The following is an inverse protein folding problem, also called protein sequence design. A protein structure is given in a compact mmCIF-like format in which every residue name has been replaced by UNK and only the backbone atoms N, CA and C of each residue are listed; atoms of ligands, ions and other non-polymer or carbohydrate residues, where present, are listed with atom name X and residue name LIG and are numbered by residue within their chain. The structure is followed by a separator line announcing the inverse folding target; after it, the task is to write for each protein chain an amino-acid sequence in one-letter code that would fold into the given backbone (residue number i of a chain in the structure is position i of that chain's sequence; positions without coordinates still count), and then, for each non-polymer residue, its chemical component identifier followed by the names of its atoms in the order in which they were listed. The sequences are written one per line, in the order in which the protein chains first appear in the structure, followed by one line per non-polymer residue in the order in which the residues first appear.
data_IF_587711098626
#
_entry.id   IF_587711098626
#
_cell.length_a   1.000
_cell.length_b   1.000
_cell.length_c   1.000
_cell.angle_alpha   90.00
_cell.angle_beta   90.00
_cell.angle_gamma   90.00
#
_symmetry.space_group_name_H-M   'P 1'
#
loop_
_entity.id
_entity.type
_entity.pdbx_description
1 polymer ?
#
# COMPACT_ATOMS: atom_id res chain seq x y z
N UNK A 1 -11.66 -1.95 1.21
CA UNK A 1 -12.06 -3.63 2.02
C UNK A 1 -11.00 -4.01 2.98
N UNK A 2 -11.29 -4.43 4.11
CA UNK A 2 -9.97 -4.92 4.52
C UNK A 2 -9.98 -6.42 4.49
N UNK A 3 -9.05 -6.84 4.53
CA UNK A 3 -8.55 -8.41 4.42
C UNK A 3 -8.07 -8.75 6.36
N UNK A 4 -8.22 -9.51 6.71
CA UNK A 4 -7.70 -9.70 8.13
C UNK A 4 -7.58 -11.46 8.41
N UNK A 5 -6.16 -11.70 8.36
CA UNK A 5 -5.61 -12.97 8.27
C UNK A 5 -5.30 -13.53 9.87
N UNK A 6 -5.86 -12.76 10.47
CA UNK A 6 -5.43 -12.88 11.86
C UNK A 6 -7.09 -13.00 12.81
N UNK A 7 -6.90 -14.16 14.00
CA UNK A 7 -8.46 -13.89 14.81
C UNK A 7 -8.46 -13.29 16.09
N UNK A 8 -7.43 -12.16 15.58
CA UNK A 8 -7.83 -10.91 16.82
C UNK A 8 -9.05 -10.42 16.25
N UNK A 9 -9.71 -9.49 17.59
CA UNK A 9 -10.40 -8.41 17.16
C UNK A 9 -9.50 -6.93 16.34
N UNK A 10 -9.70 -7.01 15.26
CA UNK A 10 -9.05 -5.85 14.72
C UNK A 10 -9.61 -4.57 14.11
N UNK A 11 -11.13 -4.47 14.86
CA UNK A 11 -11.85 -3.84 14.83
C UNK A 11 -11.84 -1.99 15.10
N UNK A 12 -11.50 -2.48 16.74
CA UNK A 12 -10.75 -1.40 17.22
C UNK A 12 -9.91 -1.04 16.69
N UNK A 13 -8.87 -1.12 15.79
CA UNK A 13 -7.33 -0.53 15.32
C UNK A 13 -7.96 -0.04 13.82
N UNK A 14 -9.15 -0.75 13.24
CA UNK A 14 -9.27 -0.23 12.19
C UNK A 14 -10.31 1.30 12.38
N UNK A 15 -11.28 0.96 13.05
CA UNK A 15 -11.95 1.90 13.75
C UNK A 15 -11.12 3.21 14.11
N UNK A 16 -10.13 3.03 14.83
CA UNK A 16 -9.26 4.36 15.19
C UNK A 16 -8.58 4.82 13.62
N UNK A 17 -7.99 4.08 13.09
CA UNK A 17 -7.43 4.26 11.71
C UNK A 17 -8.21 5.14 10.79
N UNK A 18 -9.40 4.45 10.97
CA UNK A 18 -10.55 5.42 9.59
C UNK A 18 -11.39 6.55 10.00
N UNK A 19 -10.81 6.91 11.95
CA UNK A 19 -11.39 7.96 12.54
C UNK A 19 -10.01 8.98 12.36
N UNK A 20 -9.08 8.48 12.11
CA UNK A 20 -7.72 9.73 11.95
C UNK A 20 -8.03 9.80 10.67
N UNK A 21 -8.01 8.81 9.34
CA UNK A 21 -8.19 9.39 8.12
C UNK A 21 -9.07 10.18 7.83
N UNK A 22 -10.06 10.18 8.89
CA UNK A 22 -11.44 10.80 8.35
C UNK A 22 -11.45 12.57 9.29
N UNK A 23 -10.74 12.35 9.84
CA UNK A 23 -10.04 14.09 10.84
C UNK A 23 -9.24 14.49 9.89
N UNK A 24 -8.53 14.01 9.38
CA UNK A 24 -7.54 14.47 8.22
C UNK A 24 -7.94 14.80 7.21
N UNK A 25 -9.07 14.61 6.82
CA UNK A 25 -10.38 14.93 5.15
C UNK A 25 -10.10 14.03 4.05
N UNK A 26 -9.85 12.90 4.79
CA UNK A 26 -9.89 11.38 3.91
C UNK A 26 -11.41 11.24 4.21
N UNK A 27 -12.08 11.00 2.64
CA UNK A 27 -13.73 11.01 2.54
C UNK A 27 -13.64 9.19 2.40
N UNK A 28 -13.33 8.19 3.59
CA UNK A 28 -13.97 6.77 3.93
C UNK A 28 -14.96 6.27 3.51
N UNK A 29 -15.54 5.66 3.08
CA UNK A 29 -16.62 4.63 3.34
C UNK A 29 -16.09 3.87 4.41
N UNK A 30 -17.04 3.21 4.70
CA UNK A 30 -17.14 2.30 5.66
C UNK A 30 -16.49 0.89 5.03
N UNK A 31 -15.52 0.18 5.62
CA UNK A 31 -14.87 -0.60 4.98
C UNK A 31 -15.35 -2.17 5.01
N UNK A 32 -16.18 -2.77 3.78
CA UNK A 32 -16.24 -4.26 4.00
C UNK A 32 -15.08 -4.90 4.98
N UNK A 33 -14.99 -6.08 5.70
CA UNK A 33 -13.74 -6.73 6.62
C UNK A 33 -14.34 -7.95 6.34
N UNK A 34 -13.30 -8.64 5.79
CA UNK A 34 -13.32 -9.91 5.25
C UNK A 34 -12.13 -10.97 6.23
N UNK A 35 -12.95 -11.42 6.87
CA UNK A 35 -11.45 -12.88 7.07
C UNK A 35 -11.38 -13.87 6.55
N UNK A 36 -9.54 -13.98 6.61
CA UNK A 36 -9.18 -14.96 5.74
C UNK A 36 -8.45 -16.29 6.36
N UNK A 37 -8.34 -17.46 5.74
CA UNK A 37 -7.26 -18.38 6.56
C UNK A 37 -5.96 -18.35 5.99
N UNK A 38 -5.06 -18.17 6.42
CA UNK A 38 -3.68 -18.37 6.13
C UNK A 38 -3.63 -19.98 5.15
N UNK A 39 -4.43 -21.14 6.04
CA UNK A 39 -4.46 -21.81 4.50
C UNK A 39 -5.46 -21.94 3.68
N UNK A 40 -5.78 -21.23 3.20
CA UNK A 40 -6.36 -20.56 1.95
C UNK A 40 -5.77 -19.74 1.25
N UNK A 41 -4.36 -19.28 1.07
CA UNK A 41 -3.78 -18.55 0.45
C UNK A 41 -3.19 -19.37 -0.80
N UNK A 42 -3.74 -19.92 -1.45
CA UNK A 42 -3.26 -20.24 -3.10
C UNK A 42 -3.23 -18.73 -3.62
N UNK A 43 -2.54 -19.05 -5.01
CA UNK A 43 -2.30 -18.23 -6.30
C UNK A 43 -3.88 -18.17 -6.52
N UNK A 44 -4.85 -19.24 -6.80
CA UNK A 44 -6.10 -19.21 -7.19
C UNK A 44 -6.92 -18.39 -6.56
N UNK A 45 -6.53 -18.89 -5.23
CA UNK A 45 -7.48 -17.75 -4.59
C UNK A 45 -7.61 -16.59 -4.18
N UNK A 46 -5.94 -16.19 -4.40
CA UNK A 46 -5.83 -14.13 -4.72
C UNK A 46 -6.61 -14.01 -5.85
N UNK A 47 -6.53 -14.26 -7.20
CA UNK A 47 -7.31 -13.98 -8.40
C UNK A 47 -8.57 -13.76 -8.22
N UNK A 48 -9.49 -14.80 -7.50
CA UNK A 48 -10.34 -14.77 -7.29
C UNK A 48 -10.82 -13.79 -6.34
N UNK A 49 -10.42 -13.62 -5.09
CA UNK A 49 -9.98 -12.45 -4.13
C UNK A 49 -10.20 -11.21 -4.82
N UNK A 50 -9.35 -10.44 -5.78
CA UNK A 50 -9.37 -9.58 -6.43
C UNK A 50 -10.15 -9.67 -7.51
N UNK A 51 -10.44 -10.49 -8.65
CA UNK A 51 -11.70 -10.64 -9.20
C UNK A 51 -13.08 -10.26 -8.71
N UNK A 52 -13.99 -10.69 -7.36
CA UNK A 52 -14.44 -10.34 -7.05
C UNK A 52 -14.49 -8.85 -5.97
N UNK A 53 -13.28 -8.19 -5.55
CA UNK A 53 -12.87 -7.06 -5.68
C UNK A 53 -13.33 -6.14 -6.63
N UNK A 54 -12.83 -6.66 -7.56
CA UNK A 54 -13.17 -5.60 -8.93
C UNK A 54 -14.61 -5.37 -9.35
N UNK A 55 -15.52 -6.54 -9.60
CA UNK A 55 -16.69 -6.66 -9.92
C UNK A 55 -17.36 -5.78 -8.84
N UNK A 56 -17.24 -6.12 -7.62
CA UNK A 56 -17.57 -4.94 -6.49
C UNK A 56 -17.53 -3.52 -6.15
N UNK A 57 -16.42 -3.00 -7.42
CA UNK A 57 -16.20 -1.76 -7.29
C UNK A 57 -15.09 -1.34 -6.29
N UNK A 58 -14.46 -2.19 -6.03
CA UNK A 58 -13.45 -1.55 -4.66
C UNK A 58 -11.97 -1.02 -5.21
N UNK A 59 -12.00 0.02 -5.07
CA UNK A 59 -10.46 1.02 -5.65
C UNK A 59 -9.50 0.80 -4.66
N UNK A 60 -9.63 0.36 -3.46
CA UNK A 60 -8.73 0.26 -1.95
C UNK A 60 -9.09 -0.76 -1.32
N UNK A 61 -7.74 -1.95 -1.36
CA UNK A 61 -7.48 -3.13 -0.50
C UNK A 61 -6.21 -3.18 0.67
N UNK A 62 -7.06 -3.07 2.30
CA UNK A 62 -6.22 -3.09 3.11
C UNK A 62 -5.50 -4.42 3.69
N UNK A 63 -4.57 -5.07 3.29
CA UNK A 63 -4.16 -6.17 3.77
C UNK A 63 -3.74 -5.94 5.28
N UNK A 64 -4.41 -7.29 6.42
CA UNK A 64 -3.74 -7.00 7.50
C UNK A 64 -3.40 -8.55 7.51
N UNK A 65 -2.03 -8.95 8.46
CA UNK A 65 -1.56 -9.99 8.66
C UNK A 65 -0.72 -10.12 9.89
N UNK A 66 -0.35 -11.15 10.23
CA UNK A 66 0.58 -10.99 11.38
C UNK A 66 1.81 -11.39 10.90
N UNK A 67 3.36 -10.53 11.52
CA UNK A 67 4.08 -10.96 10.35
C UNK A 67 5.14 -12.69 10.97
N UNK A 68 4.22 -13.23 11.76
CA UNK A 68 4.82 -14.85 12.00
C UNK A 68 4.15 -15.48 10.72
N UNK A 69 3.07 -14.81 9.70
CA UNK A 69 2.41 -15.30 8.53
C UNK A 69 3.56 -15.29 7.23
N UNK A 70 3.50 -16.03 6.30
CA UNK A 70 4.92 -16.98 5.01
C UNK A 70 4.82 -15.38 4.60
N UNK A 71 5.44 -14.33 4.78
CA UNK A 71 5.59 -12.67 4.91
C UNK A 71 5.94 -12.68 3.47
N UNK A 72 7.33 -13.07 2.52
CA UNK A 72 7.29 -12.79 1.45
C UNK A 72 6.06 -13.14 1.02
N UNK A 73 5.96 -14.61 1.18
CA UNK A 73 4.62 -15.10 -0.37
C UNK A 73 3.41 -14.12 -0.10
N UNK A 74 2.67 -13.80 0.99
CA UNK A 74 1.86 -13.15 0.84
C UNK A 74 2.04 -12.00 0.40
N UNK A 75 3.17 -10.70 0.64
CA UNK A 75 3.03 -9.88 0.56
C UNK A 75 3.56 -10.14 -1.11
N UNK A 76 4.43 -10.58 -2.04
CA UNK A 76 4.70 -10.52 -3.01
C UNK A 76 3.15 -10.67 -3.74
N UNK A 77 3.01 -12.12 -3.77
CA UNK A 77 1.40 -12.30 -4.25
C UNK A 77 0.40 -11.25 -4.16
N UNK A 78 -0.12 -10.51 -3.41
CA UNK A 78 -0.52 -9.53 -2.66
C UNK A 78 0.14 -8.20 -4.14
N UNK A 79 0.70 -8.22 -4.09
CA UNK A 79 1.73 -7.03 -5.14
C UNK A 79 1.50 -6.99 -6.51
N UNK A 80 1.47 -8.47 -6.55
CA UNK A 80 1.03 -9.11 -8.08
C UNK A 80 -0.34 -9.22 -8.33
N UNK A 81 -1.19 -9.38 -7.24
CA UNK A 81 -2.45 -9.06 -7.73
C UNK A 81 -2.94 -7.50 -8.07
N UNK A 82 -2.14 -6.37 -7.31
CA UNK A 82 -2.46 -5.40 -7.56
C UNK A 82 -1.92 -4.75 -8.84
N UNK A 83 -1.22 -5.05 -9.16
CA UNK A 83 -0.37 -5.08 -11.03
C UNK A 83 -1.65 -5.37 -11.88
N UNK A 84 -2.00 -6.77 -11.47
CA UNK A 84 -2.78 -7.28 -12.55
C UNK A 84 -4.53 -6.80 -12.58
N UNK A 85 -4.89 -6.50 -11.11
CA UNK A 85 -6.48 -5.93 -11.39
C UNK A 85 -6.57 -4.68 -10.90
N UNK A 86 -5.65 -3.69 -11.13
CA UNK A 86 -5.59 -2.39 -11.18
C UNK A 86 -5.98 -1.40 -9.58
N UNK A 87 -6.15 -2.44 -8.77
CA UNK A 87 -6.65 -2.13 -7.88
C UNK A 87 -5.74 -1.68 -6.26
N UNK A 88 -5.88 -0.64 -6.11
CA UNK A 88 -4.35 0.06 -4.99
C UNK A 88 -4.85 -0.91 -4.01
N UNK A 89 -3.11 -1.22 -3.44
CA UNK A 89 -3.16 -2.19 -2.22
C UNK A 89 -2.36 -1.35 -0.80
N UNK A 90 -2.65 -1.90 0.35
CA UNK A 90 -1.44 -1.51 0.95
C UNK A 90 -1.68 -2.73 2.29
N UNK A 91 -0.02 -3.29 2.20
CA UNK A 91 -0.27 -4.50 3.25
C UNK A 91 0.46 -3.80 4.42
N UNK A 92 -0.35 -3.93 6.04
CA UNK A 92 0.01 -4.11 6.79
C UNK A 92 -0.06 -4.44 8.10
N UNK A 93 1.38 -5.35 8.62
CA UNK A 93 1.74 -5.93 9.75
C UNK A 93 0.91 -5.40 10.88
N UNK A 94 -0.16 -6.74 11.66
CA UNK A 94 -0.51 -6.08 12.44
C UNK A 94 0.01 -5.51 13.97
N UNK A 95 1.28 -6.14 14.30
CA UNK A 95 1.93 -5.56 15.21
C UNK A 95 2.68 -4.40 14.52
N UNK A 96 2.64 -3.44 13.63
CA UNK A 96 2.29 -2.47 13.23
C UNK A 96 1.24 -1.54 13.52
N UNK A 97 0.39 -2.28 12.97
CA UNK A 97 -1.21 -1.66 13.37
C UNK A 97 -1.26 -1.57 14.50
N UNK A 98 -0.57 -2.23 15.60
CA UNK A 98 -1.15 -1.93 17.06
C UNK A 98 -0.29 -0.81 17.91
N UNK A 99 0.78 -0.40 16.91
CA UNK A 99 1.82 0.97 17.38
C UNK A 99 1.09 2.44 16.84
N UNK A 100 1.07 2.95 17.63
CA UNK A 100 -0.08 4.49 17.50
C UNK A 100 0.78 5.27 16.59
N UNK A 101 2.26 5.81 16.34
CA UNK A 101 2.73 6.54 15.20
C UNK A 101 2.80 5.80 14.05
N UNK A 102 2.04 4.17 13.82
CA UNK A 102 1.77 3.70 12.68
C UNK A 102 0.82 4.33 11.82
N UNK A 103 -0.30 4.72 12.64
CA UNK A 103 -1.35 4.96 11.61
C UNK A 103 -1.49 6.54 10.92
N UNK A 104 -0.31 7.37 11.34
CA UNK A 104 -0.01 8.46 10.50
C UNK A 104 0.16 8.12 9.11
N UNK A 105 1.71 7.35 9.51
CA UNK A 105 2.03 6.60 8.24
C UNK A 105 0.99 5.61 7.03
N UNK A 106 0.34 5.60 7.69
CA UNK A 106 -0.90 4.65 7.12
C UNK A 106 -1.37 5.50 6.14
N UNK A 107 -1.79 6.53 6.70
CA UNK A 107 -3.42 7.59 6.33
C UNK A 107 -2.62 8.19 5.47
N UNK A 108 -1.14 8.81 5.43
CA UNK A 108 -0.42 9.37 4.86
C UNK A 108 -0.43 8.70 3.19
N UNK A 109 0.17 7.25 3.28
CA UNK A 109 0.33 6.33 1.96
C UNK A 109 -1.06 6.04 1.67
N UNK A 110 -2.16 5.77 2.06
CA UNK A 110 -3.73 5.47 1.82
C UNK A 110 -4.04 6.82 0.88
N UNK A 111 -4.20 8.39 1.13
CA UNK A 111 -4.07 9.24 0.77
C UNK A 111 -3.93 9.41 -0.59
N UNK A 112 -1.97 9.21 -0.62
CA UNK A 112 -1.35 9.37 -1.50
C UNK A 112 -1.68 8.34 -2.99
N UNK A 113 -2.48 7.14 -2.47
CA UNK A 113 -2.43 5.94 -3.52
C UNK A 113 -3.98 6.23 -3.85
N UNK A 114 -4.69 7.43 -3.21
CA UNK A 114 -5.88 7.60 -3.25
C UNK A 114 -5.67 8.91 -4.53
N UNK A 115 -5.05 9.04 -5.29
CA UNK A 115 -4.66 10.43 -5.60
C UNK A 115 -4.40 11.75 -4.95
N UNK A 116 -4.53 11.82 -3.52
CA UNK A 116 -4.51 12.35 -2.37
C UNK A 116 -3.31 13.40 -2.35
N UNK A 117 -3.09 14.51 -1.91
CA UNK A 117 -1.98 15.21 -1.75
C UNK A 117 -1.57 15.50 -0.72
N UNK A 118 -0.84 15.25 0.66
CA UNK A 118 -0.79 15.42 2.11
C UNK A 118 -0.37 16.29 2.34
N UNK A 119 0.75 17.37 1.69
CA UNK A 119 1.21 18.46 1.58
C UNK A 119 1.29 19.31 0.95
N UNK A 120 1.40 20.69 1.34
CA UNK A 120 1.65 21.44 0.24
C UNK A 120 2.75 22.42 0.46
N UNK A 121 3.92 22.25 -0.20
CA UNK A 121 5.13 22.87 0.83
C UNK A 121 4.84 24.32 0.31
N UNK A 122 5.92 24.75 1.19
CA UNK A 122 5.44 26.44 0.88
C UNK A 122 7.34 27.00 1.20
N UNK A 123 7.51 27.80 0.20
CA UNK A 123 8.87 28.35 0.13
C UNK A 123 9.40 29.35 0.24
N UNK A 124 10.43 29.66 1.10
CA UNK A 124 10.41 30.95 1.13
C UNK A 124 10.98 32.54 -0.08
N UNK A 125 10.42 33.11 -0.49
CA UNK A 125 10.60 33.73 -1.56
C UNK A 125 12.13 34.07 -2.01
N UNK A 126 13.01 33.24 -2.87
CA UNK A 126 14.46 33.09 -3.02
C UNK A 126 14.31 33.01 -4.80
N UNK A 127 15.17 32.84 -5.49
CA UNK A 127 15.67 33.08 -6.98
C UNK A 127 15.50 31.47 -7.16
N UNK A 128 15.90 30.65 -6.32
CA UNK A 128 15.72 29.64 -6.44
C UNK A 128 14.01 28.75 -6.14
N UNK A 129 13.88 29.40 -5.85
CA UNK A 129 12.20 28.93 -5.05
C UNK A 129 11.51 29.27 -6.25
N UNK A 130 11.71 30.25 -6.69
CA UNK A 130 10.70 31.34 -7.94
C UNK A 130 10.56 30.48 -9.26
N UNK A 131 11.47 29.19 -9.53
CA UNK A 131 11.65 28.29 -10.47
C UNK A 131 10.66 26.93 -10.47
N UNK A 132 10.37 26.76 -8.92
CA UNK A 132 9.56 26.12 -8.66
C UNK A 132 7.94 26.85 -8.67
N UNK A 133 7.88 27.75 -8.57
CA UNK A 133 6.39 28.45 -8.46
C UNK A 133 6.04 28.97 -9.95
N UNK A 134 7.28 28.93 -10.84
CA UNK A 134 6.76 29.06 -12.61
C UNK A 134 5.78 27.24 -12.61
N UNK A 135 4.87 27.39 -12.93
CA UNK A 135 4.37 26.18 -13.34
C UNK A 135 4.60 24.98 -14.46
N UNK A 136 6.10 25.52 -14.51
CA UNK A 136 6.94 24.99 -16.11
C UNK A 136 7.94 23.86 -15.81
N UNK A 137 8.25 23.55 -14.52
CA UNK A 137 9.14 22.76 -13.86
C UNK A 137 8.74 21.68 -13.68
N UNK A 138 8.81 20.59 -14.97
CA UNK A 138 8.40 18.78 -14.26
C UNK A 138 10.02 18.52 -14.30
N UNK A 139 9.88 17.57 -12.92
CA UNK A 139 10.98 16.84 -12.27
C UNK A 139 10.47 15.75 -12.37
N UNK A 140 11.75 14.99 -12.53
CA UNK A 140 11.86 13.13 -12.98
C UNK A 140 12.76 13.21 -12.24
N UNK A 141 12.56 11.96 -10.87
CA UNK A 141 13.83 11.22 -10.28
C UNK A 141 13.26 10.18 -11.12
N UNK A 142 14.68 8.96 -11.26
CA UNK A 142 14.81 7.43 -11.60
C UNK A 142 15.97 7.12 -10.21
N UNK A 143 15.77 5.70 -10.76
CA UNK A 143 16.81 4.99 -10.14
C UNK A 143 16.78 3.40 -10.43
N UNK A 144 17.98 2.84 -10.08
CA UNK A 144 18.54 1.77 -10.54
C UNK A 144 18.59 0.16 -9.49
N UNK A 145 17.94 -0.64 -9.54
CA UNK A 145 18.00 -1.59 -8.53
C UNK A 145 18.85 -2.79 -9.38
N UNK A 146 19.70 -3.42 -8.66
CA UNK A 146 19.91 -5.20 -8.96
C UNK A 146 19.79 -5.94 -7.88
N UNK A 147 18.65 -7.05 -8.64
CA UNK A 147 18.12 -7.88 -7.90
C UNK A 147 19.26 -9.16 -8.20
N UNK A 148 19.56 -9.57 -7.13
CA UNK A 148 20.21 -10.86 -7.13
C UNK A 148 20.30 -11.89 -8.38
N UNK A 149 21.32 -12.64 -9.06
CA UNK A 149 20.81 -13.01 -9.89
C UNK A 149 20.46 -14.64 -9.31
N UNK A 150 19.60 -15.25 -10.43
CA UNK A 150 18.46 -15.96 -9.98
C UNK A 150 19.36 -17.74 -9.94
N UNK A 151 20.84 -17.25 -10.03
CA UNK A 151 21.29 -18.77 -10.62
C UNK A 151 22.71 -18.59 -10.36
N UNK A 152 23.81 -19.85 -10.51
CA UNK A 152 25.04 -19.79 -10.77
C UNK A 152 25.71 -19.71 -12.06
N UNK A 153 25.36 -18.16 -12.23
CA UNK A 153 26.17 -18.02 -13.86
C UNK A 153 27.10 -16.87 -13.67
N UNK A 154 28.45 -16.68 -14.45
CA UNK A 154 28.71 -15.36 -14.38
C UNK A 154 28.41 -14.64 -15.64
N UNK A 155 26.62 -14.30 -15.26
CA UNK A 155 26.35 -13.08 -16.01
C UNK A 155 26.43 -12.11 -16.05
N UNK A 156 26.08 -10.96 -16.73
CA UNK A 156 25.59 -9.43 -16.07
C UNK A 156 24.10 -9.21 -15.26
N UNK A 157 24.79 -8.47 -14.09
CA UNK A 157 23.98 -8.27 -12.95
C UNK A 157 22.78 -7.61 -13.52
N UNK A 158 21.29 -8.64 -13.46
CA UNK A 158 20.27 -8.12 -14.28
C UNK A 158 20.02 -5.91 -13.21
N UNK A 159 19.56 -5.42 -14.02
CA UNK A 159 18.86 -3.95 -13.32
C UNK A 159 17.10 -4.07 -13.69
N UNK A 160 16.78 -3.36 -12.91
CA UNK A 160 15.50 -2.79 -12.98
C UNK A 160 15.50 -1.09 -12.45
N UNK A 161 14.78 -0.54 -13.48
CA UNK A 161 15.18 0.89 -13.45
C UNK A 161 13.45 1.75 -13.28
N UNK A 162 13.22 2.20 -12.14
CA UNK A 162 12.20 2.70 -11.83
C UNK A 162 12.08 4.12 -11.99
#
# INVERSE_FOLDING_TARGET
MVLNGSNHNIQEHIGRLLNEARTRGLALASPQILSFNSADLSTENWTQIFGDLLEHGYEYVLLIDSKKFRQAQTHHMFKCSELIFGVQTQHVHLETLMKYPCHENIVHKMNMKLDGINYHVVLEPSNINKLFYDDKIFIVGYDVAHPPPSGKSDDAEPSVVG
#
